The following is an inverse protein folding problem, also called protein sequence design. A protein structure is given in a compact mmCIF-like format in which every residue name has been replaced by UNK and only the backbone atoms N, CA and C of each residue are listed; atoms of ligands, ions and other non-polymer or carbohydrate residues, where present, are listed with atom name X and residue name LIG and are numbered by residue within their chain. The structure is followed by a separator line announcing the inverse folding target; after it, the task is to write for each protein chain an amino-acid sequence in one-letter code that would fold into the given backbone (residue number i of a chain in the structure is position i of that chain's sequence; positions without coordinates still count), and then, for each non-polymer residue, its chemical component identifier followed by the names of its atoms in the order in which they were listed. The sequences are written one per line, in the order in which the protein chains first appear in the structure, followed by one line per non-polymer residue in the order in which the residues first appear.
data_IF_318151791836
#
_entry.id   IF_318151791836
#
_cell.length_a   1.000
_cell.length_b   1.000
_cell.length_c   1.000
_cell.angle_alpha   90.00
_cell.angle_beta   90.00
_cell.angle_gamma   90.00
#
_symmetry.space_group_name_H-M   'P 1'
#
loop_
_entity.id
_entity.type
_entity.pdbx_description
1 polymer ?
#
# COMPACT_ATOMS: atom_id res chain seq x y z
N UNK A 1 16.09 -18.17 8.86
CA UNK A 1 16.07 -17.09 7.37
C UNK A 1 14.77 -16.29 7.16
N UNK A 2 14.79 -15.28 7.31
CA UNK A 2 13.70 -13.92 7.27
C UNK A 2 13.03 -14.23 6.21
N UNK A 3 11.52 -14.36 5.86
CA UNK A 3 10.47 -14.46 4.99
C UNK A 3 9.54 -13.20 4.35
N UNK A 4 8.89 -13.05 3.47
CA UNK A 4 7.99 -12.46 3.35
C UNK A 4 6.63 -13.43 3.52
N UNK A 5 5.28 -13.26 4.03
CA UNK A 5 4.29 -13.93 4.61
C UNK A 5 3.85 -14.42 3.04
N UNK A 6 4.08 -14.09 2.24
CA UNK A 6 3.68 -14.13 0.78
C UNK A 6 4.07 -15.49 0.73
N UNK A 7 5.67 -15.53 1.38
CA UNK A 7 6.56 -17.00 0.57
C UNK A 7 6.01 -18.44 1.40
N UNK A 8 5.75 -17.71 2.58
CA UNK A 8 5.25 -19.06 3.45
C UNK A 8 4.36 -20.58 2.55
N UNK A 9 4.79 -21.66 2.79
CA UNK A 9 4.61 -22.79 2.41
C UNK A 9 5.45 -24.11 3.04
N UNK A 10 4.66 -25.40 3.39
CA UNK A 10 4.76 -25.92 3.80
C UNK A 10 6.10 -27.16 3.70
N UNK A 11 6.99 -26.51 2.52
CA UNK A 11 8.06 -26.90 2.55
C UNK A 11 9.31 -26.21 3.14
N UNK A 12 8.73 -25.45 3.87
CA UNK A 12 9.59 -24.62 4.92
C UNK A 12 9.24 -25.21 6.21
N UNK A 13 8.79 -26.06 6.31
CA UNK A 13 8.98 -27.54 7.56
C UNK A 13 10.19 -27.59 7.81
N UNK A 14 10.46 -27.94 9.10
CA UNK A 14 11.73 -28.45 9.35
C UNK A 14 13.22 -27.50 9.01
N UNK A 15 12.62 -25.99 8.17
CA UNK A 15 13.89 -25.00 8.25
C UNK A 15 13.44 -24.29 9.06
N UNK A 16 14.85 -23.61 9.33
CA UNK A 16 14.67 -22.15 10.31
C UNK A 16 14.11 -21.06 9.31
N UNK A 17 12.82 -21.27 9.72
CA UNK A 17 11.90 -19.52 8.95
C UNK A 17 11.86 -18.49 10.13
N UNK A 18 11.72 -18.06 9.54
CA UNK A 18 11.28 -16.40 10.42
C UNK A 18 10.27 -15.84 9.68
N UNK A 19 9.18 -14.64 10.46
CA UNK A 19 8.63 -13.91 9.64
C UNK A 19 9.30 -12.34 10.47
N UNK A 20 8.64 -10.65 10.16
CA UNK A 20 8.65 -10.13 11.22
C UNK A 20 6.95 -10.04 11.02
N UNK A 21 6.38 -9.84 11.71
CA UNK A 21 4.67 -9.44 11.25
C UNK A 21 3.94 -8.71 12.36
N UNK A 22 2.64 -7.68 12.09
CA UNK A 22 2.07 -7.33 12.94
C UNK A 22 1.00 -8.19 13.64
N UNK A 23 0.25 -8.44 14.32
CA UNK A 23 -1.20 -8.67 14.58
C UNK A 23 -2.17 -7.87 14.55
N UNK A 24 -3.01 -8.16 13.37
CA UNK A 24 -4.39 -7.83 12.83
C UNK A 24 -5.22 -7.98 13.62
N UNK A 25 -5.36 -9.59 14.31
CA UNK A 25 -6.60 -9.73 15.18
C UNK A 25 -5.87 -10.84 15.83
N UNK A 26 -6.69 -10.79 17.15
CA UNK A 26 -6.45 -12.01 18.34
C UNK A 26 -8.00 -12.67 18.37
N UNK A 27 -8.75 -13.55 18.47
CA UNK A 27 -9.88 -14.27 18.33
C UNK A 27 -9.73 -14.29 20.18
N UNK A 28 -10.81 -14.72 21.10
CA UNK A 28 -10.65 -15.37 21.79
C UNK A 28 -10.49 -16.83 22.73
N UNK A 29 -10.28 -17.19 23.62
CA UNK A 29 -9.90 -18.76 23.69
C UNK A 29 -11.14 -19.12 23.63
N UNK A 30 -11.06 -19.82 22.56
CA UNK A 30 -12.31 -21.23 21.75
C UNK A 30 -11.71 -22.63 22.85
N UNK A 31 -12.99 -22.70 23.93
CA UNK A 31 -12.73 -24.21 24.03
C UNK A 31 -13.46 -25.17 23.37
N UNK A 32 -13.34 -26.53 23.21
CA UNK A 32 -13.77 -27.33 22.06
C UNK A 32 -13.36 -29.13 23.04
N UNK A 33 -14.37 -30.03 22.33
CA UNK A 33 -14.22 -31.43 23.29
C UNK A 33 -14.68 -31.13 24.93
N UNK A 34 -15.42 -30.59 24.73
CA UNK A 34 -16.31 -30.16 26.19
C UNK A 34 -15.64 -30.04 27.20
N UNK A 35 -14.57 -29.08 26.85
CA UNK A 35 -13.68 -28.26 27.77
C UNK A 35 -12.11 -29.01 27.73
N UNK A 36 -12.31 -30.26 26.99
CA UNK A 36 -10.65 -31.11 27.13
C UNK A 36 -9.62 -30.16 26.23
N UNK A 37 -9.64 -29.28 25.01
CA UNK A 37 -9.36 -28.56 24.31
C UNK A 37 -9.47 -27.51 24.21
N UNK A 38 -8.59 -26.61 24.00
CA UNK A 38 -8.95 -25.32 24.29
C UNK A 38 -7.51 -24.74 22.78
N UNK A 39 -8.26 -23.84 22.35
CA UNK A 39 -7.35 -22.82 20.93
C UNK A 39 -7.55 -21.49 21.38
N UNK A 40 -7.02 -20.45 20.42
CA UNK A 40 -7.12 -19.48 19.86
C UNK A 40 -6.35 -19.07 18.56
N UNK A 41 -6.92 -18.18 17.38
CA UNK A 41 -6.53 -17.66 16.72
C UNK A 41 -5.79 -16.30 16.52
N UNK A 42 -5.13 -16.32 15.38
CA UNK A 42 -4.32 -14.51 15.39
C UNK A 42 -4.60 -14.41 13.54
N UNK A 43 -4.54 -13.58 13.06
CA UNK A 43 -4.48 -13.47 12.31
C UNK A 43 -3.24 -12.12 12.11
N UNK A 44 -1.55 -12.82 11.40
CA UNK A 44 -0.90 -11.96 11.35
C UNK A 44 -0.46 -11.72 9.83
N UNK A 45 -0.11 -10.18 9.35
CA UNK A 45 0.27 -9.55 8.21
C UNK A 45 1.98 -8.77 8.21
N UNK A 46 1.96 -8.92 7.18
CA UNK A 46 3.19 -7.87 6.57
C UNK A 46 2.88 -7.49 5.20
N UNK A 47 3.61 -6.44 4.56
CA UNK A 47 3.51 -6.01 3.77
C UNK A 47 3.43 -6.86 2.48
N UNK A 48 3.61 -8.48 2.48
CA UNK A 48 3.13 -9.38 1.76
C UNK A 48 2.26 -9.78 1.62
N UNK A 49 2.02 -9.98 2.54
CA UNK A 49 0.34 -10.49 2.94
C UNK A 49 -0.29 -11.20 4.40
N UNK A 50 -1.76 -11.36 4.33
CA UNK A 50 -2.11 -11.98 5.68
C UNK A 50 -2.08 -13.16 5.70
N UNK A 51 -1.69 -13.68 7.02
CA UNK A 51 -1.85 -14.99 7.33
C UNK A 51 -3.04 -15.49 8.72
N UNK A 52 -3.51 -16.77 8.91
CA UNK A 52 -3.98 -17.10 9.99
C UNK A 52 -2.28 -17.65 10.78
N UNK A 53 -2.79 -17.39 11.86
CA UNK A 53 -1.81 -18.45 12.75
C UNK A 53 -2.65 -18.94 14.04
N UNK A 54 -2.59 -20.27 14.28
CA UNK A 54 -3.54 -20.97 15.40
C UNK A 54 -2.75 -22.00 16.50
N UNK A 55 -3.57 -21.72 17.44
CA UNK A 55 -2.56 -22.11 18.71
C UNK A 55 -3.44 -22.91 19.31
N UNK A 56 -3.20 -24.43 19.76
CA UNK A 56 -3.70 -25.35 20.26
C UNK A 56 -3.41 -25.69 21.37
N UNK A 57 -4.15 -26.04 22.80
CA UNK A 57 -3.75 -27.14 24.22
C UNK A 57 -2.88 -26.00 24.79
N UNK A 58 -1.82 -26.73 25.08
CA UNK A 58 -1.14 -26.30 26.52
C UNK A 58 -0.31 -24.86 26.05
N UNK A 59 -0.23 -24.81 25.03
CA UNK A 59 0.85 -23.32 24.56
C UNK A 59 -0.28 -22.22 24.22
N UNK A 60 -1.74 -21.99 24.70
CA UNK A 60 -2.63 -21.18 24.48
C UNK A 60 -2.48 -19.88 25.36
N UNK A 61 -2.30 -20.25 26.68
CA UNK A 61 -2.16 -19.40 27.37
C UNK A 61 -0.93 -18.49 27.15
N UNK A 62 0.19 -19.19 27.19
CA UNK A 62 1.33 -18.32 26.73
C UNK A 62 1.28 -18.18 25.42
N UNK A 63 0.99 -18.52 24.23
CA UNK A 63 1.21 -17.50 23.37
C UNK A 63 -0.01 -16.41 23.24
N UNK A 64 -1.32 -16.40 23.59
CA UNK A 64 -2.28 -15.63 24.22
C UNK A 64 -1.57 -14.40 25.33
N UNK A 65 -0.95 -14.57 25.93
CA UNK A 65 -0.72 -13.29 26.57
C UNK A 65 0.54 -12.78 26.08
N UNK A 66 1.28 -13.32 25.46
CA UNK A 66 2.46 -12.29 24.74
C UNK A 66 1.76 -11.64 23.43
N UNK A 67 0.74 -12.40 22.74
CA UNK A 67 0.73 -11.28 21.57
C UNK A 67 -0.65 -10.18 21.65
N UNK A 68 0.01 -9.32 21.35
CA UNK A 68 -1.36 -7.83 21.81
C UNK A 68 -1.70 -7.15 19.99
N UNK A 69 -2.78 -7.39 19.88
CA UNK A 69 -3.70 -6.23 18.37
C UNK A 69 -2.31 -5.32 18.36
N UNK A 70 -2.23 -4.83 16.82
CA UNK A 70 -1.82 -3.73 16.50
C UNK A 70 -0.09 -3.54 16.63
N UNK A 71 0.60 -4.65 17.57
CA UNK A 71 1.71 -5.02 17.71
C UNK A 71 2.91 -5.95 16.56
N UNK A 72 4.21 -5.62 16.60
CA UNK A 72 4.82 -5.95 15.83
C UNK A 72 5.59 -7.53 16.29
N UNK A 73 5.86 -8.17 15.88
CA UNK A 73 6.58 -9.56 16.62
C UNK A 73 7.50 -10.31 15.77
N UNK A 74 8.93 -10.67 15.76
CA UNK A 74 9.15 -11.54 15.05
C UNK A 74 9.26 -12.86 15.68
N UNK A 75 8.37 -13.82 14.78
CA UNK A 75 8.00 -14.79 14.83
C UNK A 75 9.05 -15.86 14.03
N UNK A 76 9.33 -17.17 14.93
CA UNK A 76 9.94 -17.97 14.52
C UNK A 76 9.69 -19.63 14.50
N UNK A 77 9.94 -20.63 13.44
CA UNK A 77 9.45 -21.78 13.82
C UNK A 77 7.97 -21.52 13.98
N UNK A 78 7.44 -22.89 14.11
CA UNK A 78 6.10 -23.19 13.99
C UNK A 78 5.94 -24.64 12.98
N UNK A 79 4.79 -24.80 12.50
CA UNK A 79 4.34 -25.67 11.28
C UNK A 79 3.35 -25.20 10.39
N UNK A 80 4.02 -25.21 9.46
CA UNK A 80 3.59 -24.47 8.47
C UNK A 80 2.36 -25.79 7.41
N UNK A 81 0.85 -25.35 7.47
CA UNK A 81 0.00 -26.01 6.81
C UNK A 81 -1.22 -25.73 6.28
N UNK A 82 -1.37 -26.75 5.20
CA UNK A 82 -2.74 -26.02 4.25
C UNK A 82 -3.36 -25.35 5.19
N UNK A 83 -4.03 -24.44 4.63
CA UNK A 83 -5.20 -23.48 5.05
C UNK A 83 -6.61 -24.37 4.93
N UNK A 84 -7.74 -24.50 6.25
CA UNK A 84 -8.73 -25.45 5.89
C UNK A 84 -9.72 -23.61 5.79
N UNK A 85 -10.09 -23.33 4.40
CA UNK A 85 -11.01 -22.97 4.07
C UNK A 85 -12.23 -22.62 4.62
N UNK A 86 -12.50 -23.66 5.08
CA UNK A 86 -14.10 -23.57 5.87
C UNK A 86 -13.52 -22.64 6.85
N UNK A 87 -12.73 -22.54 7.39
CA UNK A 87 -13.14 -21.86 9.39
C UNK A 87 -11.33 -20.76 8.70
N UNK A 88 -10.66 -20.86 7.95
CA UNK A 88 -9.73 -19.62 7.43
C UNK A 88 -10.58 -18.73 6.53
N UNK A 89 -10.60 -17.51 6.67
CA UNK A 89 -11.22 -16.89 5.19
C UNK A 89 -10.15 -15.85 5.13
N UNK A 90 -8.82 -16.00 5.66
CA UNK A 90 -7.47 -15.18 5.11
C UNK A 90 -7.37 -15.89 3.77
N UNK A 91 -6.92 -14.99 2.25
CA UNK A 91 -6.87 -15.19 1.47
C UNK A 91 -5.29 -16.36 1.05
N UNK A 92 -4.65 -16.59 2.10
CA UNK A 92 -3.28 -17.24 2.08
C UNK A 92 -3.36 -18.43 2.22
N UNK A 93 -2.63 -19.63 1.25
CA UNK A 93 -3.00 -20.82 1.13
C UNK A 93 -2.67 -22.11 2.14
N UNK A 94 -1.75 -21.23 3.63
CA UNK A 94 -1.38 -22.11 4.34
C UNK A 94 -1.80 -20.84 5.20
N UNK A 95 -1.60 -22.15 6.26
CA UNK A 95 -1.55 -21.45 7.71
C UNK A 95 -0.62 -21.78 8.70
N UNK A 96 -0.37 -20.93 9.86
CA UNK A 96 1.12 -21.28 11.05
C UNK A 96 0.02 -22.10 12.31
N UNK A 97 0.14 -23.26 12.70
CA UNK A 97 0.32 -23.86 13.85
C UNK A 97 1.30 -23.62 15.01
N UNK A 98 0.89 -22.53 15.83
CA UNK A 98 1.68 -22.45 17.06
C UNK A 98 2.00 -23.42 17.80
N UNK A 99 3.67 -24.05 17.59
CA UNK A 99 3.91 -25.42 18.78
C UNK A 99 4.86 -24.81 20.01
N UNK A 100 5.41 -25.80 20.85
CA UNK A 100 6.23 -25.46 21.73
C UNK A 100 7.60 -24.73 21.45
N UNK A 101 8.11 -25.01 19.93
CA UNK A 101 9.07 -24.77 19.64
C UNK A 101 8.73 -23.34 18.91
N UNK A 102 7.42 -22.91 18.93
CA UNK A 102 7.59 -21.49 18.21
C UNK A 102 8.25 -20.29 19.18
N UNK A 103 9.04 -19.42 18.53
CA UNK A 103 9.32 -18.36 19.57
C UNK A 103 8.91 -17.11 18.54
N UNK A 104 8.48 -15.95 19.93
CA UNK A 104 7.17 -15.01 19.89
C UNK A 104 8.26 -13.61 20.04
N UNK A 105 8.62 -12.50 19.56
CA UNK A 105 9.59 -11.76 20.37
C UNK A 105 9.25 -10.38 19.84
N UNK A 106 8.76 -9.30 20.42
CA UNK A 106 8.42 -8.36 20.23
C UNK A 106 9.29 -7.01 19.91
N UNK A 107 8.58 -7.07 18.21
CA UNK A 107 9.30 -6.06 17.41
C UNK A 107 9.41 -4.52 17.33
N UNK A 108 10.80 -3.95 17.15
CA UNK A 108 10.15 -2.17 16.86
C UNK A 108 10.74 -1.86 15.91
N UNK A 109 10.49 -2.89 14.95
CA UNK A 109 10.07 -2.37 13.20
C UNK A 109 8.78 -1.75 13.17
N UNK A 110 9.35 -0.29 12.29
CA UNK A 110 8.34 0.45 12.15
C UNK A 110 7.98 0.75 10.85
N UNK A 111 8.31 0.15 9.87
CA UNK A 111 8.07 -0.31 8.40
C UNK A 111 6.74 -0.86 7.57
N UNK A 112 6.15 -1.66 9.03
CA UNK A 112 4.82 -2.78 8.80
C UNK A 112 4.01 -1.82 9.22
N UNK A 113 2.81 -1.85 8.08
CA UNK A 113 1.94 -0.76 8.02
C UNK A 113 1.29 -0.92 8.93
N UNK A 114 0.48 -0.12 9.52
CA UNK A 114 -1.13 -0.30 10.86
C UNK A 114 -1.90 -1.20 9.90
N UNK A 115 -2.14 -1.29 9.06
CA UNK A 115 -3.15 -1.97 8.37
C UNK A 115 -2.86 -2.75 6.94
N UNK A 116 -3.48 -3.81 6.56
CA UNK A 116 -2.32 -4.73 5.45
C UNK A 116 -2.50 -4.07 4.28
N UNK A 117 -3.70 -3.28 3.91
CA UNK A 117 -3.82 -2.61 2.61
C UNK A 117 -3.88 -1.38 2.36
N UNK A 118 -3.29 -0.06 3.37
CA UNK A 118 -2.80 0.96 3.39
C UNK A 118 -2.62 1.49 2.11
N UNK A 119 -3.72 2.11 1.47
CA UNK A 119 -2.98 2.96 -0.10
C UNK A 119 -4.02 4.69 0.34
N UNK A 120 -2.63 5.32 -0.46
CA UNK A 120 -2.75 6.62 -0.29
C UNK A 120 -3.61 7.21 -0.73
N UNK A 121 -3.98 8.22 -0.57
CA UNK A 121 -5.29 9.16 -0.91
C UNK A 121 -5.14 8.92 -2.73
N UNK A 122 -3.50 9.23 -3.26
CA UNK A 122 -3.58 9.55 -4.40
C UNK A 122 -4.10 7.86 -5.48
N UNK A 123 -4.09 6.84 -4.39
CA UNK A 123 -4.40 5.77 -4.98
C UNK A 123 -5.95 5.57 -5.44
N UNK A 124 -6.70 6.54 -4.65
CA UNK A 124 -8.25 6.63 -4.93
C UNK A 124 -8.68 6.50 -6.60
N UNK A 125 -7.70 7.84 -7.09
CA UNK A 125 -8.19 8.00 -8.37
C UNK A 125 -7.83 6.95 -9.76
N UNK A 126 -6.65 5.70 -8.75
CA UNK A 126 -6.35 5.06 -10.14
C UNK A 126 -7.41 3.83 -9.85
N UNK A 127 -7.77 3.59 -8.52
CA UNK A 127 -9.00 2.43 -8.05
C UNK A 127 -9.99 2.01 -9.27
N UNK A 128 -10.61 1.03 -9.21
CA UNK A 128 -11.87 0.68 -9.74
C UNK A 128 -13.23 1.11 -9.25
N UNK A 129 -14.19 1.75 -9.90
CA UNK A 129 -15.39 1.77 -8.89
C UNK A 129 -15.91 0.44 -8.15
N UNK A 130 -16.60 0.65 -7.23
CA UNK A 130 -17.52 -0.10 -6.46
C UNK A 130 -16.20 -0.65 -5.20
N UNK A 131 -14.96 -0.67 -5.83
CA UNK A 131 -13.89 -1.65 -5.17
C UNK A 131 -13.67 -0.86 -3.59
N UNK A 132 -13.24 -1.54 -2.84
CA UNK A 132 -13.00 -1.43 -1.29
C UNK A 132 -11.67 -0.86 -1.58
N UNK A 133 -11.48 0.26 -0.17
CA UNK A 133 -9.85 0.82 0.18
C UNK A 133 -9.90 1.01 1.37
N UNK A 134 -8.97 0.69 1.72
CA UNK A 134 -8.30 1.07 3.26
C UNK A 134 -7.28 1.90 2.96
N UNK A 135 -7.70 3.73 4.02
CA UNK A 135 -6.76 5.13 3.59
C UNK A 135 -6.96 4.96 5.10
N UNK A 136 -5.92 6.07 5.36
CA UNK A 136 -5.76 7.07 6.71
C UNK A 136 -5.38 8.40 6.01
N UNK A 137 -6.08 9.69 6.60
CA UNK A 137 -5.37 11.00 6.06
C UNK A 137 -6.03 12.09 7.12
N UNK A 138 -5.77 13.19 7.13
CA UNK A 138 -5.86 14.14 7.91
C UNK A 138 -7.72 14.95 7.46
N UNK A 139 -7.87 15.15 8.42
CA UNK A 139 -9.26 16.13 8.40
C UNK A 139 -8.77 17.67 8.06
N UNK A 140 -9.18 17.69 6.35
CA UNK A 140 -8.93 19.33 6.17
C UNK A 140 -9.92 20.05 6.52
N UNK A 141 -11.35 19.19 5.96
CA UNK A 141 -12.87 19.95 5.92
C UNK A 141 -13.68 19.05 6.57
N UNK A 142 -14.63 19.96 7.18
CA UNK A 142 -16.20 18.92 7.40
C UNK A 142 -17.18 20.08 6.82
N UNK A 143 -18.10 19.40 6.24
CA UNK A 143 -19.22 20.08 6.09
C UNK A 143 -19.98 19.67 7.02
N UNK A 144 -21.58 20.71 6.52
CA UNK A 144 -22.76 20.80 7.77
C UNK A 144 -23.23 19.31 6.93
N UNK A 145 -24.45 18.73 7.81
CA UNK A 145 -24.71 17.29 7.56
C UNK A 145 -26.36 18.32 6.43
N UNK A 146 -26.67 16.99 5.55
CA UNK A 146 -27.49 17.42 4.38
C UNK A 146 -28.00 16.51 4.29
N UNK A 147 -29.72 16.93 4.05
CA UNK A 147 -30.34 15.60 3.87
C UNK A 147 -30.40 15.20 2.06
N UNK A 148 -30.65 14.40 1.98
CA UNK A 148 -30.95 13.55 0.35
C UNK A 148 -32.39 12.99 0.32
N UNK A 149 -32.48 13.26 -0.75
CA UNK A 149 -33.57 12.73 -0.74
C UNK A 149 -35.00 12.89 0.20
N UNK A 150 -35.05 13.19 0.90
CA UNK A 150 -35.67 13.39 2.37
C UNK A 150 -35.96 12.22 3.10
N UNK A 151 -34.86 11.10 3.18
CA UNK A 151 -34.92 10.18 3.66
C UNK A 151 -33.21 9.79 4.22
N UNK A 152 -32.10 10.20 3.64
CA UNK A 152 -31.14 9.55 4.07
C UNK A 152 -29.99 11.50 4.62
N UNK A 153 -29.36 11.32 5.24
CA UNK A 153 -28.25 12.04 6.00
C UNK A 153 -26.98 12.28 5.08
N UNK A 154 -26.51 13.08 4.69
CA UNK A 154 -25.32 12.70 4.36
C UNK A 154 -24.52 14.04 5.11
N UNK A 155 -22.70 13.75 5.17
CA UNK A 155 -21.99 14.68 5.90
C UNK A 155 -20.55 14.48 4.83
N UNK A 156 -20.20 15.48 3.94
CA UNK A 156 -19.18 15.34 3.19
C UNK A 156 -17.80 15.56 4.45
N UNK A 157 -16.92 15.17 4.22
CA UNK A 157 -15.59 15.47 4.86
C UNK A 157 -14.60 15.60 3.93
N UNK A 158 -13.13 16.50 4.08
CA UNK A 158 -12.47 16.26 2.89
C UNK A 158 -10.91 15.65 3.53
N UNK A 159 -11.11 14.48 3.22
CA UNK A 159 -9.46 13.54 3.74
C UNK A 159 -8.20 14.27 2.95
N UNK A 160 -7.43 14.34 3.38
CA UNK A 160 -5.66 14.81 2.85
C UNK A 160 -4.40 14.12 3.33
N UNK A 161 -3.91 14.03 2.68
CA UNK A 161 -2.30 13.13 2.85
C UNK A 161 -1.26 13.79 2.30
N UNK A 162 -0.31 13.74 2.16
CA UNK A 162 0.88 13.92 0.85
C UNK A 162 0.79 13.70 0.05
N UNK A 163 0.22 13.38 -0.47
CA UNK A 163 -0.20 12.51 -1.76
C UNK A 163 -1.06 13.48 -2.76
N UNK A 164 -2.06 13.48 -2.18
CA UNK A 164 -3.42 14.51 -2.43
C UNK A 164 -4.71 14.32 -1.63
N UNK A 165 -5.66 14.95 -1.63
CA UNK A 165 -6.72 15.25 -1.02
C UNK A 165 -7.99 14.47 -1.66
N UNK A 166 -8.91 13.80 -0.76
CA UNK A 166 -10.58 13.14 -1.26
C UNK A 166 -11.69 13.73 -0.78
N UNK A 167 -12.49 13.36 -1.78
CA UNK A 167 -14.27 13.48 -0.83
C UNK A 167 -13.99 12.87 -0.07
N UNK A 168 -15.06 12.47 1.06
CA UNK A 168 -15.44 11.12 1.74
C UNK A 168 -16.98 11.58 2.37
N UNK A 169 -17.55 10.42 1.85
CA UNK A 169 -19.20 11.07 2.02
C UNK A 169 -19.74 9.63 3.20
N UNK A 170 -19.77 10.50 4.22
CA UNK A 170 -20.44 9.76 5.44
C UNK A 170 -21.78 9.44 5.48
N UNK A 171 -23.02 8.62 5.87
CA UNK A 171 -24.25 8.40 5.99
C UNK A 171 -24.97 8.36 6.98
N UNK A 172 -26.16 8.69 7.17
CA UNK A 172 -27.43 8.71 8.52
C UNK A 172 -26.44 8.61 9.80
N UNK A 173 -26.23 7.79 10.71
CA UNK A 173 -25.93 7.75 11.81
C UNK A 173 -24.36 8.22 11.73
N UNK A 174 -23.24 7.73 10.56
CA UNK A 174 -22.10 8.34 10.81
C UNK A 174 -22.26 9.27 9.75
N UNK A 175 -23.11 10.26 9.58
CA UNK A 175 -22.73 11.24 9.08
C UNK A 175 -23.60 12.39 10.76
N UNK A 176 -24.61 12.12 10.70
CA UNK A 176 -25.15 12.96 12.06
C UNK A 176 -23.98 12.81 13.56
N UNK A 177 -23.75 11.68 14.15
CA UNK A 177 -22.59 11.16 14.95
C UNK A 177 -21.26 11.69 15.07
N UNK A 178 -21.18 12.07 13.49
CA UNK A 178 -19.74 12.22 13.29
C UNK A 178 -19.12 13.23 14.17
N UNK A 179 -18.36 13.15 14.85
CA UNK A 179 -17.45 14.12 16.16
C UNK A 179 -16.14 13.54 15.92
N UNK A 180 -15.71 14.69 15.48
CA UNK A 180 -14.17 15.15 15.39
C UNK A 180 -13.79 16.52 14.82
N UNK A 181 -12.91 17.10 14.64
CA UNK A 181 -12.46 18.01 14.12
C UNK A 181 -11.50 18.23 12.92
N UNK A 182 -11.25 19.27 12.23
CA UNK A 182 -10.21 19.88 11.55
C UNK A 182 -8.85 19.67 11.91
N UNK A 183 -8.00 18.90 11.35
CA UNK A 183 -6.55 18.62 11.82
C UNK A 183 -6.44 17.39 12.86
N UNK A 184 -8.10 16.34 12.73
CA UNK A 184 -7.85 15.39 13.19
C UNK A 184 -7.75 14.27 12.44
N UNK A 185 -6.81 13.44 12.86
CA UNK A 185 -6.67 11.63 11.52
C UNK A 185 -7.57 11.14 11.61
N UNK A 186 -8.18 10.51 10.45
CA UNK A 186 -9.32 9.63 10.09
C UNK A 186 -9.08 8.51 9.57
N UNK A 187 -9.09 7.20 9.92
CA UNK A 187 -8.63 6.22 9.37
C UNK A 187 -10.09 5.42 8.69
N UNK A 188 -10.05 5.26 7.65
CA UNK A 188 -11.34 4.50 6.87
C UNK A 188 -11.17 2.87 6.18
N UNK A 189 -11.13 1.95 6.98
CA UNK A 189 -11.39 0.74 6.50
C UNK A 189 -12.58 0.52 5.91
N UNK A 190 -12.40 -0.62 4.71
CA UNK A 190 -13.48 -1.02 3.84
C UNK A 190 -14.42 0.20 2.93
N UNK A 191 -13.73 1.41 3.21
CA UNK A 191 -14.60 2.64 2.19
C UNK A 191 -14.81 2.53 0.37
N UNK A 192 -16.14 2.68 0.29
CA UNK A 192 -16.30 1.99 -0.96
C UNK A 192 -15.87 3.32 -1.90
N UNK A 193 -14.84 2.87 -3.31
CA UNK A 193 -14.86 3.79 -4.24
C UNK A 193 -15.80 4.14 -5.06
N UNK A 194 -16.62 5.14 -4.99
CA UNK A 194 -17.98 6.12 -6.00
C UNK A 194 -17.48 7.24 -6.71
N UNK A 195 -17.92 7.31 -7.70
CA UNK A 195 -18.34 8.39 -8.65
C UNK A 195 -18.84 9.12 -8.07
N UNK A 196 -19.18 10.54 -8.23
CA UNK A 196 -20.61 11.68 -8.31
C UNK A 196 -20.19 13.02 -9.06
N UNK A 197 -20.62 12.90 -10.10
CA UNK A 197 -20.56 13.82 -11.52
C UNK A 197 -18.80 13.79 -11.45
N UNK A 198 -18.48 12.96 -12.14
CA UNK A 198 -17.35 12.51 -12.26
C UNK A 198 -15.98 13.26 -11.55
N UNK A 199 -16.45 12.95 -9.99
CA UNK A 199 -15.19 12.92 -9.03
C UNK A 199 -15.65 11.70 -8.29
N UNK A 200 -14.27 11.10 -8.31
CA UNK A 200 -14.12 9.80 -7.29
C UNK A 200 -14.34 10.16 -6.23
N UNK A 201 -14.72 9.12 -5.27
CA UNK A 201 -15.29 9.95 -3.36
C UNK A 201 -14.68 8.37 -3.17
N UNK A 202 -14.54 8.74 -1.67
CA UNK A 202 -14.91 7.35 -0.87
C UNK A 202 -16.16 7.56 -0.13
N UNK A 203 -16.84 6.61 -0.27
CA UNK A 203 -18.47 6.41 0.21
C UNK A 203 -18.37 5.48 1.33
N UNK A 204 -18.49 6.08 2.76
CA UNK A 204 -18.45 5.05 3.79
C UNK A 204 -19.67 4.27 4.33
N UNK A 205 -19.58 3.31 4.03
CA UNK A 205 -20.67 2.44 3.78
C UNK A 205 -20.79 1.49 5.30
N UNK A 206 -21.79 0.94 5.68
CA UNK A 206 -22.26 0.34 7.02
C UNK A 206 -21.56 -0.59 7.38
N UNK A 207 -20.74 -1.37 6.46
CA UNK A 207 -19.22 -2.17 6.85
C UNK A 207 -17.93 -1.74 7.09
N UNK A 208 -17.67 -0.50 6.42
CA UNK A 208 -16.87 0.33 6.77
C UNK A 208 -16.63 0.59 7.58
N UNK A 209 -15.26 0.65 8.62
CA UNK A 209 -14.72 0.93 10.03
C UNK A 209 -14.67 2.63 9.42
N UNK A 210 -14.42 3.61 10.90
CA UNK A 210 -14.10 4.89 11.18
C UNK A 210 -13.84 5.04 12.21
N UNK A 211 -12.04 5.31 12.37
CA UNK A 211 -11.59 5.27 13.53
C UNK A 211 -11.03 6.81 13.48
N UNK A 212 -10.92 7.48 14.67
CA UNK A 212 -10.57 9.04 14.60
C UNK A 212 -9.17 8.95 15.53
N UNK A 213 -8.22 9.25 15.00
CA UNK A 213 -6.93 9.64 15.92
C UNK A 213 -6.23 8.44 16.78
N UNK A 214 -6.55 7.51 15.31
CA UNK A 214 -6.32 6.19 15.69
C UNK A 214 -4.46 6.16 15.96
N UNK A 215 -4.49 5.51 17.13
CA UNK A 215 -2.92 4.56 17.75
C UNK A 215 -2.04 4.21 16.84
N UNK A 216 -1.85 4.65 15.53
CA UNK A 216 -1.24 3.93 14.33
C UNK A 216 0.33 4.82 14.06
N UNK A 217 0.55 3.75 13.60
CA UNK A 217 2.37 4.18 13.62
C UNK A 217 2.06 5.82 12.14
N UNK A 218 1.70 5.46 11.18
CA UNK A 218 1.57 6.87 10.09
C UNK A 218 0.48 8.20 10.47
N UNK A 219 0.04 7.79 12.08
CA UNK A 219 -0.85 9.17 12.58
C UNK A 219 0.09 10.20 12.99
N UNK A 220 1.52 9.74 13.03
CA UNK A 220 2.31 10.53 13.90
C UNK A 220 2.81 11.35 12.22
N UNK A 221 3.05 10.78 10.97
CA UNK A 221 3.83 11.56 9.69
C UNK A 221 2.75 12.24 9.17
N UNK A 222 1.39 11.62 9.37
CA UNK A 222 0.21 12.88 8.93
C UNK A 222 0.13 14.10 9.68
N UNK A 223 0.03 13.63 11.03
CA UNK A 223 0.04 15.25 12.04
C UNK A 223 1.39 15.83 11.51
N UNK A 224 2.54 15.76 11.44
CA UNK A 224 3.79 16.26 10.99
C UNK A 224 3.87 17.36 9.73
N UNK A 225 2.89 16.18 8.93
CA UNK A 225 3.02 16.99 7.08
C UNK A 225 1.63 17.86 7.59
N UNK A 226 0.35 17.58 8.49
CA UNK A 226 -0.18 18.71 8.53
C UNK A 226 0.15 19.73 9.07
N UNK A 227 0.93 20.25 10.22
CA UNK A 227 1.59 21.27 10.55
C UNK A 227 1.97 22.06 9.91
N UNK A 228 2.81 21.29 8.93
CA UNK A 228 3.69 21.93 7.70
C UNK A 228 2.81 22.54 6.55
N UNK A 229 1.80 22.10 6.26
CA UNK A 229 0.66 22.10 5.51
C UNK A 229 0.01 23.45 5.53
N UNK A 230 -0.36 23.35 7.14
CA UNK A 230 -1.19 24.88 7.64
C UNK A 230 -0.03 25.96 7.56
N UNK A 231 1.26 25.55 8.09
CA UNK A 231 1.82 26.83 7.56
C UNK A 231 2.17 27.46 6.59
N UNK A 232 2.27 26.78 5.35
CA UNK A 232 2.48 26.90 3.88
C UNK A 232 1.45 27.78 3.61
N UNK A 233 -0.04 27.02 4.01
CA UNK A 233 -1.46 27.98 3.97
C UNK A 233 -1.32 29.16 4.69
N UNK A 234 -1.13 29.69 5.63
CA UNK A 234 -0.92 30.62 6.62
C UNK A 234 0.50 31.68 5.47
N UNK A 235 1.27 30.94 5.44
CA UNK A 235 2.41 31.86 4.38
C UNK A 235 1.52 32.79 3.18
N UNK A 236 1.17 31.87 2.19
CA UNK A 236 -0.06 32.03 1.06
C UNK A 236 -0.90 33.36 1.34
N UNK A 237 -1.54 32.79 2.32
CA UNK A 237 -2.48 33.53 2.83
C UNK A 237 -2.06 35.23 2.87
N UNK A 238 -1.28 35.51 3.78
CA UNK A 238 -0.45 36.45 4.24
C UNK A 238 0.16 37.22 3.12
N UNK A 239 0.74 36.68 1.69
CA UNK A 239 1.34 37.29 0.89
C UNK A 239 0.35 37.62 -0.15
N UNK A 240 -0.86 36.99 0.21
CA UNK A 240 -2.24 37.60 -0.82
C UNK A 240 -2.90 38.34 -0.03
N UNK A 241 -2.44 38.81 1.31
CA UNK A 241 -3.74 39.77 2.10
C UNK A 241 -3.28 41.39 1.06
N UNK A 242 -2.17 41.22 0.27
CA UNK A 242 -1.64 42.54 -0.53
C UNK A 242 -2.71 42.99 -1.59
N UNK A 243 -3.76 41.70 -1.83
CA UNK A 243 -4.68 42.03 -3.16
C UNK A 243 -6.00 40.95 -2.96
N UNK A 244 -7.16 41.70 -2.75
CA UNK A 244 -8.27 41.50 -3.15
C UNK A 244 -9.09 40.07 -2.92
N UNK A 245 -9.54 40.15 -1.39
CA UNK A 245 -10.40 38.27 -1.45
C UNK A 245 -11.83 38.37 -2.29
N UNK A 246 -12.33 36.65 -2.74
CA UNK A 246 -12.81 36.59 -2.73
C UNK A 246 -12.71 35.13 -3.73
N UNK A 247 -11.84 35.03 -4.11
CA UNK A 247 -11.70 33.16 -5.60
C UNK A 247 -10.66 32.17 -5.12
N UNK A 248 -10.45 32.41 -3.88
CA UNK A 248 -9.06 31.72 -3.46
C UNK A 248 -9.26 29.85 -3.20
N UNK A 249 -10.14 29.52 -3.11
CA UNK A 249 -10.26 28.51 -2.31
C UNK A 249 -10.06 27.74 -3.76
N UNK A 250 -10.91 27.74 -4.95
CA UNK A 250 -11.11 26.99 -5.87
C UNK A 250 -9.24 26.93 -6.70
N UNK A 251 -9.18 28.35 -6.66
CA UNK A 251 -7.75 28.46 -7.11
C UNK A 251 -6.10 27.51 -6.69
N UNK A 252 -6.60 27.50 -4.72
CA UNK A 252 -5.68 26.64 -4.39
C UNK A 252 -5.66 25.18 -4.74
N UNK A 253 -6.88 24.49 -4.48
CA UNK A 253 -6.97 23.44 -5.17
C UNK A 253 -6.60 23.23 -6.45
N UNK A 254 -7.04 23.81 -7.37
CA UNK A 254 -6.49 24.01 -9.12
C UNK A 254 -4.98 24.05 -9.14
N UNK A 255 -4.16 24.85 -8.03
CA UNK A 255 -2.78 25.09 -7.97
C UNK A 255 -2.17 24.06 -7.48
N UNK A 256 -2.34 22.89 -6.26
CA UNK A 256 -2.26 21.78 -6.13
C UNK A 256 -2.29 21.17 -7.35
N UNK A 257 -3.32 20.30 -7.75
CA UNK A 257 -3.67 19.80 -8.95
C UNK A 257 -2.73 20.09 -9.91
N UNK A 258 -2.80 21.15 -10.26
CA UNK A 258 -1.43 21.52 -11.50
C UNK A 258 -0.57 21.14 -11.30
N UNK A 259 0.32 21.79 -9.73
CA UNK A 259 1.65 21.67 -9.30
C UNK A 259 1.99 19.93 -9.40
N UNK A 260 0.62 19.03 -9.10
CA UNK A 260 0.90 17.75 -9.21
C UNK A 260 0.87 16.93 -10.17
N UNK A 261 0.32 17.30 -11.49
CA UNK A 261 0.54 17.05 -12.55
C UNK A 261 1.81 17.64 -13.61
N UNK A 262 2.42 18.80 -13.09
CA UNK A 262 3.57 19.51 -13.83
C UNK A 262 4.48 18.55 -13.30
N UNK A 263 4.63 17.67 -11.77
CA UNK A 263 5.30 16.65 -11.37
C UNK A 263 5.52 15.63 -12.21
N UNK A 264 3.95 15.10 -12.18
CA UNK A 264 4.15 13.78 -12.77
C UNK A 264 4.58 13.99 -14.56
N UNK A 265 4.42 15.41 -14.99
CA UNK A 265 5.08 15.45 -16.79
C UNK A 265 6.38 15.49 -16.15
N UNK A 266 6.69 16.47 -15.52
CA UNK A 266 8.06 15.97 -15.24
C UNK A 266 9.23 14.51 -14.76
N UNK A 267 8.15 14.13 -14.74
CA UNK A 267 9.00 12.48 -14.09
C UNK A 267 8.53 11.80 -15.05
N UNK A 268 7.67 11.73 -16.20
CA UNK A 268 7.23 10.79 -17.44
C UNK A 268 8.09 11.44 -18.58
N UNK A 269 8.65 12.76 -18.75
CA UNK A 269 9.66 13.52 -19.62
C UNK A 269 10.90 12.60 -18.91
N UNK A 270 11.26 12.15 -17.74
CA UNK A 270 12.49 11.98 -17.21
C UNK A 270 12.17 10.49 -17.96
N UNK A 271 11.42 9.72 -17.58
CA UNK A 271 11.02 8.15 -18.00
C UNK A 271 11.70 8.27 -19.28
N UNK A 272 11.05 9.26 -20.42
CA UNK A 272 10.90 8.90 -21.51
C UNK A 272 12.28 9.11 -21.94
N UNK A 273 13.37 10.36 -21.82
CA UNK A 273 15.13 10.69 -21.80
C UNK A 273 15.41 9.63 -21.64
N UNK A 274 15.40 8.76 -20.59
CA UNK A 274 16.04 7.57 -19.73
C UNK A 274 15.83 6.34 -20.91
N UNK A 275 14.59 6.10 -21.42
CA UNK A 275 14.41 5.39 -22.42
C UNK A 275 14.96 5.44 -23.77
N UNK A 276 14.58 6.16 -24.04
CA UNK A 276 15.66 6.92 -25.66
C UNK A 276 17.04 7.16 -25.48
N UNK A 277 17.64 7.57 -24.44
CA UNK A 277 19.27 6.86 -24.22
C UNK A 277 19.39 5.56 -24.28
N UNK A 278 19.07 4.83 -23.39
CA UNK A 278 18.79 3.48 -23.58
C UNK A 278 18.86 3.04 -24.51
N UNK A 279 17.83 3.40 -25.80
CA UNK A 279 17.42 2.74 -27.49
C UNK A 279 18.31 3.12 -27.93
N UNK A 280 19.60 4.57 -28.15
CA UNK A 280 20.33 5.09 -28.72
C UNK A 280 21.92 4.21 -28.31
N UNK A 281 21.96 4.02 -27.15
CA UNK A 281 23.21 2.83 -26.49
C UNK A 281 23.05 1.36 -27.70
N UNK A 282 21.83 0.70 -27.22
CA UNK A 282 21.29 -0.46 -28.13
C UNK A 282 21.57 -0.20 -29.65
N UNK A 283 20.90 0.69 -29.92
CA UNK A 283 21.97 0.84 -31.89
C UNK A 283 23.21 1.20 -32.07
N UNK A 284 23.74 2.13 -31.10
CA UNK A 284 25.51 2.08 -31.44
C UNK A 284 25.83 0.77 -31.33
N UNK A 285 25.60 0.05 -29.61
CA UNK A 285 26.33 -1.55 -29.75
C UNK A 285 25.76 -2.08 -30.87
N UNK A 286 24.54 -2.14 -31.93
CA UNK A 286 24.39 -2.91 -33.24
C UNK A 286 25.29 -2.41 -34.43
N UNK A 287 25.43 -0.99 -34.74
CA UNK A 287 26.13 -0.36 -35.71
C UNK A 287 27.62 -0.35 -35.61
N UNK A 288 28.28 -0.69 -34.22
CA UNK A 288 29.55 -1.62 -34.03
C UNK A 288 29.94 -2.64 -34.40
N UNK A 289 28.55 -3.70 -34.05
CA UNK A 289 28.70 -4.93 -34.87
C UNK A 289 28.64 -5.10 -36.26
N UNK A 290 27.94 -4.31 -36.69
CA UNK A 290 27.62 -4.41 -38.04
C UNK A 290 28.90 -3.98 -38.91
N UNK A 291 29.35 -3.27 -38.53
CA UNK A 291 31.23 -2.61 -38.60
C UNK A 291 32.26 -3.58 -38.62
N UNK A 292 32.02 -4.39 -37.52
CA UNK A 292 32.65 -5.44 -37.69
C UNK A 292 32.79 -6.11 -38.27
N UNK A 293 31.72 -7.07 -38.49
CA UNK A 293 31.13 -7.89 -39.21
C UNK A 293 31.19 -7.26 -40.73
N UNK A 294 31.18 -6.05 -41.26
CA UNK A 294 31.56 -5.38 -42.14
C UNK A 294 33.71 -5.52 -42.69
N UNK A 295 34.15 -5.72 -41.39
CA UNK A 295 35.68 -5.65 -41.99
C UNK A 295 35.98 -6.70 -41.94
N UNK A 296 35.14 -7.63 -41.30
CA UNK A 296 35.93 -9.48 -41.70
C UNK A 296 35.26 -10.03 -42.84
N UNK A 297 34.05 -9.27 -43.95
CA UNK A 297 33.78 -9.40 -45.07
C UNK A 297 34.57 -8.83 -46.26
N UNK A 298 35.33 -7.88 -45.94
CA UNK A 298 36.26 -6.91 -46.69
C UNK A 298 37.42 -8.10 -46.77
N UNK A 299 37.86 -8.05 -45.81
CA UNK A 299 38.84 -9.44 -45.41
C UNK A 299 39.28 -10.44 -45.95
N UNK A 300 37.81 -11.37 -46.13
CA UNK A 300 37.69 -12.57 -46.90
C UNK A 300 37.55 -12.24 -47.98
N UNK A 301 36.73 -11.10 -48.86
CA UNK A 301 37.12 -10.38 -50.30
C UNK A 301 38.57 -10.59 -50.19
N UNK A 302 38.85 -9.75 -49.64
CA UNK A 302 40.79 -9.66 -50.45
C UNK A 302 41.18 -10.97 -50.64
N UNK A 303 41.22 -11.52 -49.06
CA UNK A 303 41.79 -12.93 -49.59
C UNK A 303 41.20 -13.73 -50.72
N UNK A 304 40.28 -14.00 -50.80
CA UNK A 304 39.72 -14.80 -52.18
C UNK A 304 40.33 -13.74 -53.64
N UNK A 305 40.13 -12.62 -53.53
CA UNK A 305 40.86 -12.11 -55.01
C UNK A 305 42.53 -12.61 -55.11
N UNK A 306 43.12 -12.58 -53.98
CA UNK A 306 44.69 -12.97 -54.04
C UNK A 306 44.57 -13.92 -54.07
N UNK A 307 43.74 -15.54 -53.63
CA UNK A 307 43.78 -16.88 -54.03
C UNK A 307 43.52 -16.96 -55.37
N UNK A 308 42.20 -16.05 -55.96
CA UNK A 308 42.22 -16.27 -57.20
C UNK A 308 43.17 -15.53 -58.28
N UNK A 309 44.09 -14.74 -57.95
CA UNK A 309 45.44 -13.99 -58.73
C UNK A 309 45.95 -14.91 -59.09
N UNK A 310 46.30 -16.17 -57.90
CA UNK A 310 47.41 -17.07 -57.35
C UNK A 310 46.82 -18.31 -58.70
N UNK A 311 46.14 -18.73 -58.51
CA UNK A 311 45.16 -19.32 -59.55
C UNK A 311 45.61 -19.17 -61.27
N UNK A 312 45.36 -17.96 -60.86
CA UNK A 312 45.41 -17.41 -62.52
C UNK A 312 46.94 -17.21 -62.96
N UNK A 313 47.81 -17.17 -62.51
CA UNK A 313 49.29 -17.01 -62.72
C UNK A 313 49.56 -18.65 -62.68
N UNK A 314 49.54 -19.96 -61.90
CA UNK A 314 49.55 -21.42 -62.62
C UNK A 314 48.81 -22.20 -63.33
N UNK A 315 48.40 -21.58 -64.48
CA UNK A 315 47.25 -21.63 -65.46
C UNK A 315 48.10 -20.95 -66.48
#
# INVERSE_FOLDING_TARGET
MLYEIADLKNGLNGSDWSITARVLNKSDILTFNNGIGKRFTTILFDKSSEIRATTFGDNVDRYFSQLQVNHVYNIKNGEIKKADKAYNNTKHDYEIIFNSSTIIERSGATDIPSYPQLKTIENVFAMVLNTLIDTIGVIIKIEEPKEKNGRHKLRNIILADSTGSVAVTLWDTKATDFNANEGDIMSIIGGKIIDYKNVKKISVTLSSKVEINPCWNETLDLQNWYKEFEKKKLLNLSQVSVGSQELHMFEISQSFRNKTEYERILQQNKIDEDLISKRLLELNDEELKIESERADLNFKKQRLSIERESIKRHL
#
